data_IF_263813052892
#
_entry.id   IF_263813052892
#
_cell.length_a   1.000
_cell.length_b   1.000
_cell.length_c   1.000
_cell.angle_alpha   90.00
_cell.angle_beta   90.00
_cell.angle_gamma   90.00
#
_symmetry.space_group_name_H-M   'P 1'
#
loop_
_entity.id
_entity.type
_entity.pdbx_description
1 polymer ?
#
# COMPACT_ATOMS: atom_id res chain seq x y z
N UNK A 1 13.05 14.17 -15.40
CA UNK A 1 12.46 13.47 -16.13
C UNK A 1 10.95 13.73 -15.97
N UNK A 2 10.01 14.13 -17.26
CA UNK A 2 8.64 14.61 -16.61
C UNK A 2 7.71 13.69 -16.40
N UNK A 3 7.17 14.12 -15.08
CA UNK A 3 5.89 13.46 -14.45
C UNK A 3 5.18 12.23 -15.49
N UNK A 4 4.99 12.59 -16.27
CA UNK A 4 4.05 11.68 -17.59
C UNK A 4 5.20 10.69 -17.91
N UNK A 5 6.47 10.34 -18.15
CA UNK A 5 6.99 9.43 -18.51
C UNK A 5 7.43 8.29 -17.03
N UNK A 6 7.52 8.73 -15.79
CA UNK A 6 7.67 8.28 -14.72
C UNK A 6 6.25 7.46 -14.22
N UNK A 7 4.90 8.18 -14.93
CA UNK A 7 3.79 7.46 -14.17
C UNK A 7 3.37 6.37 -15.67
N UNK A 8 4.39 6.37 -16.88
CA UNK A 8 4.11 5.75 -17.68
C UNK A 8 5.01 4.30 -17.77
N UNK A 9 5.80 4.32 -16.99
CA UNK A 9 6.85 3.57 -16.43
C UNK A 9 6.42 2.75 -15.48
N UNK A 10 6.02 3.23 -14.25
CA UNK A 10 5.14 2.93 -13.29
C UNK A 10 4.21 1.85 -13.70
N UNK A 11 3.04 2.57 -14.60
CA UNK A 11 2.00 1.63 -15.12
C UNK A 11 2.48 0.70 -16.19
N UNK A 12 3.65 0.97 -16.84
CA UNK A 12 4.32 -0.58 -17.67
C UNK A 12 4.63 -1.33 -16.50
N UNK A 13 5.46 -1.02 -15.33
CA UNK A 13 5.60 -1.92 -14.64
C UNK A 13 4.52 -2.89 -14.05
N UNK A 14 3.57 -2.30 -13.71
CA UNK A 14 2.20 -2.66 -13.51
C UNK A 14 1.85 -3.61 -14.20
N UNK A 15 1.95 -3.61 -15.46
CA UNK A 15 1.17 -4.38 -16.60
C UNK A 15 2.11 -5.59 -17.23
N UNK A 16 3.49 -4.92 -17.33
CA UNK A 16 4.41 -6.21 -17.31
C UNK A 16 4.84 -7.33 -16.16
N UNK A 17 4.48 -6.79 -15.36
CA UNK A 17 4.67 -7.57 -14.03
C UNK A 17 3.02 -8.88 -13.97
N UNK A 18 2.34 -8.40 -14.42
CA UNK A 18 0.90 -9.50 -14.57
C UNK A 18 1.56 -10.33 -15.65
N UNK A 19 2.18 -9.93 -16.90
CA UNK A 19 1.73 -11.08 -17.64
C UNK A 19 3.07 -12.19 -17.78
N UNK A 20 3.44 -12.05 -17.03
CA UNK A 20 4.77 -13.33 -16.98
C UNK A 20 4.01 -13.90 -15.49
N UNK A 21 3.50 -14.13 -15.25
CA UNK A 21 3.14 -14.96 -14.09
C UNK A 21 2.55 -16.46 -14.61
N UNK A 22 4.14 -17.52 -14.73
CA UNK A 22 3.67 -18.87 -14.24
C UNK A 22 3.05 -18.87 -13.69
N UNK A 23 2.21 -20.54 -13.37
CA UNK A 23 1.20 -20.90 -12.19
C UNK A 23 2.12 -21.35 -11.22
N UNK A 24 2.17 -20.30 -10.02
CA UNK A 24 2.04 -20.47 -8.73
C UNK A 24 0.85 -21.37 -8.33
N UNK A 25 0.45 -22.02 -9.17
CA UNK A 25 -1.00 -22.55 -8.55
C UNK A 25 -0.68 -24.11 -7.81
N UNK A 26 0.24 -24.87 -7.62
CA UNK A 26 0.75 -25.47 -7.23
C UNK A 26 1.02 -25.48 -5.56
N UNK A 27 1.08 -24.38 -4.53
CA UNK A 27 0.83 -24.42 -3.46
C UNK A 27 0.24 -23.87 -2.98
N UNK A 28 -0.62 -24.59 -1.97
CA UNK A 28 -2.30 -24.36 -1.16
C UNK A 28 -1.94 -23.16 -0.18
N UNK A 29 -1.69 -21.75 -0.44
CA UNK A 29 -1.82 -20.82 0.26
C UNK A 29 -2.73 -20.91 1.23
N UNK A 30 -1.71 -20.17 2.82
CA UNK A 30 -2.77 -20.54 3.90
C UNK A 30 -3.53 -19.22 4.04
N UNK A 31 -4.56 -18.95 4.63
CA UNK A 31 -4.94 -17.81 5.43
C UNK A 31 -4.27 -17.05 6.34
N UNK A 32 -4.17 -16.07 6.35
CA UNK A 32 -3.09 -15.36 7.52
C UNK A 32 -2.58 -13.79 7.10
N UNK A 33 -1.92 -13.47 7.66
CA UNK A 33 -1.37 -12.05 7.52
C UNK A 33 0.44 -12.45 6.89
N UNK A 34 0.66 -13.14 6.57
CA UNK A 34 2.40 -13.31 6.07
C UNK A 34 2.07 -12.92 4.77
N UNK A 35 3.58 -12.49 4.18
CA UNK A 35 3.58 -12.38 2.76
C UNK A 35 2.76 -13.04 1.51
N UNK A 36 3.15 -14.23 1.91
CA UNK A 36 2.44 -15.64 1.06
C UNK A 36 1.09 -15.96 1.34
N UNK A 37 0.70 -15.37 2.79
CA UNK A 37 -0.39 -15.95 2.65
C UNK A 37 -1.97 -14.81 2.15
N UNK A 38 -3.34 -15.87 2.64
CA UNK A 38 -4.25 -15.31 1.81
C UNK A 38 -4.91 -14.20 2.60
N UNK A 39 -4.91 -12.76 2.38
CA UNK A 39 -5.69 -11.64 3.08
C UNK A 39 -7.41 -11.94 2.63
N UNK A 40 -7.82 -13.04 3.95
CA UNK A 40 -8.99 -12.81 4.13
C UNK A 40 -9.79 -12.48 5.09
N UNK A 41 -11.20 -13.15 5.30
CA UNK A 41 -12.00 -12.97 6.39
C UNK A 41 -11.51 -13.82 7.58
N UNK A 42 -10.72 -15.14 7.15
CA UNK A 42 -10.45 -15.93 8.37
C UNK A 42 -8.80 -15.49 9.02
N UNK A 43 -8.04 -15.04 7.46
CA UNK A 43 -6.85 -14.01 8.45
C UNK A 43 -7.26 -12.70 9.62
N UNK A 44 -8.76 -12.25 8.92
CA UNK A 44 -8.73 -10.83 9.77
C UNK A 44 -9.26 -10.97 11.24
N UNK A 45 -9.95 -12.67 11.37
CA UNK A 45 -10.15 -13.00 12.51
C UNK A 45 -9.05 -13.26 13.05
N UNK A 46 -8.09 -14.08 12.87
CA UNK A 46 -7.38 -14.53 13.74
C UNK A 46 -5.61 -13.93 13.51
N UNK A 47 -5.96 -12.44 12.75
CA UNK A 47 -4.78 -11.75 13.40
C UNK A 47 -4.89 -11.25 14.70
N UNK A 48 -2.65 -10.37 15.32
CA UNK A 48 -2.82 -10.18 16.17
C UNK A 48 -3.81 -8.96 16.64
N UNK A 49 -3.80 -9.29 17.89
CA UNK A 49 -5.10 -7.93 18.71
C UNK A 49 -4.05 -6.63 18.06
N UNK A 50 -2.63 -6.10 18.24
CA UNK A 50 -1.61 -5.32 17.69
C UNK A 50 -2.01 -4.56 16.28
N UNK A 51 -1.69 -5.85 15.32
CA UNK A 51 -2.28 -5.84 13.79
C UNK A 51 -3.33 -4.83 13.90
N UNK A 52 -4.60 -5.46 14.76
CA UNK A 52 -5.70 -5.11 14.13
C UNK A 52 -5.91 -3.27 14.58
N UNK A 53 -5.74 -3.44 15.58
CA UNK A 53 -5.19 -1.67 16.44
C UNK A 53 -4.74 -1.03 15.66
N UNK A 54 -3.52 -1.40 14.89
CA UNK A 54 -2.65 -0.75 13.86
C UNK A 54 -3.74 -0.72 12.23
N UNK A 55 -4.17 -1.27 12.37
CA UNK A 55 -4.93 -1.12 10.78
C UNK A 55 -6.10 0.19 11.56
N UNK A 56 -6.82 -0.29 12.68
CA UNK A 56 -7.64 0.76 12.99
C UNK A 56 -6.98 1.85 13.09
N UNK A 57 -5.80 2.30 13.77
CA UNK A 57 -5.60 3.44 13.20
C UNK A 57 -5.04 4.23 12.05
N UNK A 58 -4.21 3.17 11.20
CA UNK A 58 -4.11 3.44 9.94
C UNK A 58 -5.11 3.68 8.96
N UNK A 59 -6.53 3.55 8.82
CA UNK A 59 -7.79 3.56 8.40
C UNK A 59 -8.07 4.75 8.81
N UNK A 60 -8.11 5.13 10.10
CA UNK A 60 -8.65 6.37 10.81
C UNK A 60 -8.00 7.30 10.14
N UNK A 61 -6.64 7.43 10.28
CA UNK A 61 -6.10 8.62 9.77
C UNK A 61 -6.39 8.63 8.47
N UNK A 62 -5.62 7.68 7.51
CA UNK A 62 -6.08 8.29 6.25
C UNK A 62 -7.74 9.08 5.82
N UNK A 63 -8.42 8.16 6.57
CA UNK A 63 -9.91 8.83 6.30
C UNK A 63 -9.70 10.52 6.60
N UNK A 64 -9.24 10.68 7.73
CA UNK A 64 -8.91 12.25 8.44
C UNK A 64 -8.55 13.05 7.15
N UNK A 65 -8.06 12.28 6.35
CA UNK A 65 -7.32 13.22 4.59
C UNK A 65 -8.51 14.00 4.57
N UNK A 66 -9.98 13.14 3.99
CA UNK A 66 -10.97 13.67 3.52
C UNK A 66 -11.51 15.24 4.23
N UNK A 67 -10.88 15.41 5.89
CA UNK A 67 -11.21 16.80 5.92
C UNK A 67 -10.26 17.56 5.56
N UNK A 68 -9.64 17.72 5.08
CA UNK A 68 -8.48 18.96 4.58
C UNK A 68 -8.16 18.49 2.96
N UNK A 69 -8.58 17.32 2.11
CA UNK A 69 -7.82 17.11 0.83
C UNK A 69 -8.81 18.70 -0.43
N UNK A 70 -9.32 19.43 0.11
CA UNK A 70 -10.62 20.69 -0.05
C UNK A 70 -9.13 21.35 -0.22
N UNK A 71 -8.64 22.29 1.27
CA UNK A 71 -7.92 23.28 0.56
C UNK A 71 -6.22 22.36 1.09
N UNK A 72 -6.12 21.70 1.59
CA UNK A 72 -4.72 20.79 1.41
C UNK A 72 -4.11 20.01 0.10
N UNK A 73 -2.84 20.27 -0.92
CA UNK A 73 -3.12 19.66 -2.02
C UNK A 73 -1.88 18.08 -1.56
N UNK A 74 -1.69 18.49 -0.33
CA UNK A 74 -0.97 16.96 0.29
C UNK A 74 -2.03 16.24 0.85
N UNK A 75 -3.07 16.71 1.21
CA UNK A 75 -4.10 15.83 1.67
C UNK A 75 -4.83 15.15 0.66
N UNK A 76 -4.86 16.03 -1.03
CA UNK A 76 -5.32 15.15 -1.94
C UNK A 76 -4.77 13.75 -2.63
N UNK A 77 -2.98 14.15 -2.51
CA UNK A 77 -2.19 13.22 -2.35
C UNK A 77 -2.59 11.85 -1.51
N UNK A 78 -2.34 11.90 -0.27
CA UNK A 78 -2.45 11.02 0.49
C UNK A 78 -4.24 10.05 0.02
N UNK A 79 -5.24 10.98 0.02
CA UNK A 79 -6.98 10.49 -0.33
C UNK A 79 -6.71 9.74 -1.72
N UNK A 80 -6.03 10.28 -2.57
CA UNK A 80 -5.25 9.89 -4.20
C UNK A 80 -4.76 8.78 -3.97
N UNK A 81 -4.20 8.63 -3.31
CA UNK A 81 -3.20 6.87 -3.20
C UNK A 81 -4.08 6.10 -2.47
N UNK A 82 -4.80 6.41 -0.89
CA UNK A 82 -5.80 5.84 -0.58
C UNK A 82 -6.74 5.07 -1.72
N UNK A 83 -7.27 5.97 -2.34
CA UNK A 83 -8.44 5.29 -3.02
C UNK A 83 -7.84 4.62 -4.25
N UNK A 84 -6.98 5.18 -5.05
CA UNK A 84 -6.29 4.10 -5.83
C UNK A 84 -5.87 2.75 -5.26
N UNK A 85 -5.39 2.66 -4.09
CA UNK A 85 -4.87 1.40 -3.94
C UNK A 85 -6.16 0.59 -3.40
N UNK A 86 -7.51 1.23 -3.17
CA UNK A 86 -8.51 0.36 -3.46
C UNK A 86 -8.97 -0.21 -4.20
N UNK A 87 -9.03 0.43 -5.58
CA UNK A 87 -9.18 0.28 -6.67
C UNK A 87 -8.13 -0.64 -7.48
N UNK A 88 -7.29 -0.32 -7.35
CA UNK A 88 -6.05 -1.45 -7.99
C UNK A 88 -6.25 -2.71 -7.14
N UNK A 89 -6.39 -3.07 -5.65
CA UNK A 89 -6.58 -3.99 -5.26
C UNK A 89 -8.14 -4.86 -5.48
N UNK A 90 -9.01 -3.99 -5.89
CA UNK A 90 -10.37 -4.51 -6.40
C UNK A 90 -10.22 -4.96 -7.97
N UNK A 91 -9.53 -4.67 -8.49
CA UNK A 91 -9.22 -4.94 -9.87
C UNK A 91 -7.88 -6.03 -10.43
N UNK A 92 -7.12 -6.37 -9.26
CA UNK A 92 -6.17 -7.61 -9.40
C UNK A 92 -7.14 -8.75 -8.60
N UNK A 93 -7.97 -8.53 -8.05
CA UNK A 93 -8.91 -9.94 -7.66
C UNK A 93 -9.63 -10.07 -8.76
N UNK A 94 -10.45 -8.81 -8.99
CA UNK A 94 -11.60 -9.19 -10.20
C UNK A 94 -11.43 -9.45 -11.73
N UNK A 95 -10.29 -8.81 -11.98
CA UNK A 95 -10.36 -8.71 -13.55
C UNK A 95 -8.82 -9.88 -13.96
N UNK A 96 -7.56 -10.10 -13.30
CA UNK A 96 -7.23 -10.60 -13.28
C UNK A 96 -7.09 -11.79 -12.48
N UNK A 97 -7.92 -11.84 -11.74
CA UNK A 97 -7.97 -13.44 -10.92
C UNK A 97 -6.75 -13.63 -9.82
N UNK A 98 -5.75 -12.99 -9.45
CA UNK A 98 -5.21 -12.96 -8.52
C UNK A 98 -5.23 -13.66 -7.23
N UNK A 99 -4.71 -14.09 -6.77
CA UNK A 99 -4.91 -14.61 -5.40
C UNK A 99 -4.56 -13.44 -4.51
N UNK A 100 -5.72 -12.94 -3.07
CA UNK A 100 -5.58 -11.86 -2.85
C UNK A 100 -4.34 -12.09 -1.55
N UNK A 101 -2.69 -11.97 -2.21
CA UNK A 101 -1.96 -12.42 -0.99
C UNK A 101 -1.52 -11.14 -0.31
N UNK A 102 -0.72 -11.33 0.81
CA UNK A 102 -0.86 -10.10 1.84
C UNK A 102 0.26 -9.52 1.54
N UNK A 103 1.13 -9.68 0.51
CA UNK A 103 2.89 -8.94 0.08
C UNK A 103 2.16 -8.27 -1.06
N UNK A 104 0.81 -8.46 -1.96
CA UNK A 104 -0.03 -7.61 -2.93
C UNK A 104 -0.23 -6.40 -2.54
N UNK A 105 -0.89 -6.80 -0.96
CA UNK A 105 -1.51 -5.22 -0.64
C UNK A 105 -0.24 -4.21 -0.16
N UNK A 106 0.70 -4.96 0.35
CA UNK A 106 2.51 -4.55 0.98
C UNK A 106 2.75 -3.70 -0.33
N UNK A 107 2.85 -4.14 -1.58
CA UNK A 107 3.16 -3.58 -2.57
C UNK A 107 2.51 -2.44 -3.06
N UNK A 108 0.87 -3.02 -3.24
CA UNK A 108 0.15 -1.64 -3.60
C UNK A 108 0.37 -0.63 -2.93
N UNK A 109 0.43 -1.03 -1.48
CA UNK A 109 0.89 0.57 -0.26
C UNK A 109 2.00 1.15 -0.83
N UNK A 110 2.84 0.53 -1.07
CA UNK A 110 4.07 1.48 -1.58
C UNK A 110 3.99 2.21 -2.73
N UNK A 111 3.09 1.37 -3.49
CA UNK A 111 3.54 2.05 -5.02
C UNK A 111 2.37 3.07 -5.08
N UNK A 112 1.00 2.93 -4.39
CA UNK A 112 -0.04 4.23 -4.35
C UNK A 112 0.47 5.07 -3.11
N UNK A 113 1.15 5.31 -2.04
CA UNK A 113 1.06 5.75 -0.75
C UNK A 113 2.97 6.05 -0.89
N UNK A 114 3.64 6.56 -1.63
CA UNK A 114 5.02 6.93 -1.93
C UNK A 114 4.82 8.11 -2.79
N UNK A 115 4.04 8.41 -3.78
CA UNK A 115 3.57 9.98 -4.01
C UNK A 115 3.07 10.57 -3.25
N UNK A 116 2.44 10.41 -2.43
CA UNK A 116 1.74 11.15 -0.93
C UNK A 116 3.00 11.03 0.08
N UNK A 117 3.72 10.42 0.74
CA UNK A 117 5.01 10.43 1.56
C UNK A 117 6.23 11.27 1.03
N UNK A 118 5.97 10.97 -0.31
CA UNK A 118 7.32 12.37 -1.02
C UNK A 118 6.78 13.67 -0.94
N UNK A 119 5.50 13.97 -1.47
CA UNK A 119 4.74 15.32 -1.00
C UNK A 119 5.10 15.90 0.19
N UNK A 120 4.75 15.14 1.16
CA UNK A 120 4.38 15.39 2.83
C UNK A 120 5.91 15.89 3.26
N UNK A 121 6.97 14.40 2.99
CA UNK A 121 8.53 14.84 3.48
C UNK A 121 8.68 15.71 2.52
N UNK A 122 8.30 16.40 1.27
CA UNK A 122 9.22 17.62 0.94
C UNK A 122 8.70 19.15 1.58
N UNK A 123 7.21 18.91 1.58
CA UNK A 123 6.48 20.28 1.88
C UNK A 123 6.41 20.77 3.42
N UNK A 124 6.91 19.53 4.13
CA UNK A 124 6.62 19.32 5.77
C UNK A 124 5.63 19.94 6.57
N UNK A 125 4.33 20.15 6.22
CA UNK A 125 3.16 20.75 6.81
C UNK A 125 3.23 20.46 8.22
N UNK A 126 3.86 19.42 8.42
CA UNK A 126 3.98 19.27 9.81
C UNK A 126 4.61 19.80 10.99
N UNK A 127 5.86 20.34 9.99
CA UNK A 127 6.48 21.55 10.55
C UNK A 127 5.93 22.86 10.44
N UNK A 128 5.04 23.40 9.70
CA UNK A 128 4.79 24.59 9.65
C UNK A 128 3.83 25.41 10.94
N UNK A 129 3.44 24.75 11.93
CA UNK A 129 2.90 25.45 13.05
C UNK A 129 1.90 24.26 14.08
N UNK A 130 0.70 24.58 14.47
CA UNK A 130 0.33 23.71 15.55
C UNK A 130 -1.34 24.17 15.39
N UNK A 131 -1.44 24.20 13.44
CA UNK A 131 -2.54 23.61 13.65
C UNK A 131 -3.12 22.27 13.20
N UNK A 132 -4.70 21.42 13.44
CA UNK A 132 -5.15 20.35 13.68
C UNK A 132 -4.58 19.49 11.98
N UNK A 133 -4.46 20.32 11.00
CA UNK A 133 -3.95 20.11 9.49
C UNK A 133 -2.38 19.46 9.76
N UNK A 134 -1.38 20.41 10.32
CA UNK A 134 -0.35 20.09 11.04
C UNK A 134 -0.12 18.90 11.93
N UNK A 135 -0.88 19.16 12.71
CA UNK A 135 -1.15 17.92 13.47
C UNK A 135 -1.52 16.62 12.62
N UNK A 136 -2.27 16.31 12.07
CA UNK A 136 -2.80 15.07 10.74
C UNK A 136 -1.91 14.74 10.07
N UNK A 137 -1.26 15.82 9.08
CA UNK A 137 0.24 15.44 8.47
C UNK A 137 1.06 15.09 8.88
N UNK A 138 1.69 14.76 10.57
CA UNK A 138 2.65 14.46 11.02
C UNK A 138 1.89 12.43 11.20
N UNK A 139 0.94 12.86 11.79
CA UNK A 139 0.21 11.67 12.42
C UNK A 139 0.31 10.48 10.92
N UNK A 140 0.20 11.21 9.94
CA UNK A 140 -0.01 10.61 8.55
C UNK A 140 1.35 9.98 8.29
N UNK A 141 1.93 10.86 8.40
CA UNK A 141 3.47 10.99 7.81
C UNK A 141 4.54 9.56 8.85
N UNK A 142 3.56 9.89 9.74
CA UNK A 142 4.55 8.56 11.07
C UNK A 142 3.50 7.24 10.47
N UNK A 143 2.25 7.26 9.89
CA UNK A 143 2.05 6.37 10.16
C UNK A 143 2.01 5.45 8.50
N UNK A 144 2.42 6.23 7.42
CA UNK A 144 3.01 5.66 6.21
C UNK A 144 4.39 4.89 6.48
N UNK A 145 5.42 6.07 7.27
CA UNK A 145 6.80 5.34 7.12
C UNK A 145 6.84 3.71 8.46
N UNK A 146 5.66 3.91 9.19
CA UNK A 146 5.36 3.29 10.28
C UNK A 146 5.02 1.63 9.52
N UNK A 147 4.34 1.87 8.63
CA UNK A 147 3.45 0.95 7.81
C UNK A 147 5.14 0.30 6.94
N UNK A 148 5.69 1.00 5.91
CA UNK A 148 6.80 0.64 4.92
C UNK A 148 7.51 -0.07 5.55
N UNK A 149 8.15 -0.08 6.92
CA UNK A 149 8.53 -1.15 7.87
C UNK A 149 8.29 -2.73 7.56
N UNK A 150 6.74 -2.73 7.50
CA UNK A 150 6.25 -4.34 7.00
C UNK A 150 5.97 -4.17 5.65
N UNK A 151 5.55 -3.31 4.76
CA UNK A 151 5.25 -3.66 3.44
C UNK A 151 6.33 -3.96 2.73
N UNK A 152 7.59 -3.22 3.00
CA UNK A 152 8.47 -3.52 1.81
C UNK A 152 9.22 -4.68 2.41
N UNK A 153 9.62 -5.35 2.99
CA UNK A 153 10.21 -6.79 3.24
C UNK A 153 8.91 -7.86 2.73
N UNK A 154 7.61 -7.47 2.68
CA UNK A 154 6.45 -8.29 2.46
C UNK A 154 6.32 -8.45 0.91
N UNK A 155 6.73 -7.14 0.56
CA UNK A 155 6.58 -6.86 -0.99
C UNK A 155 7.50 -7.30 -1.28
N UNK A 156 9.03 -7.42 -1.38
CA UNK A 156 10.04 -7.90 -1.39
C UNK A 156 9.77 -9.58 -1.68
N UNK A 157 9.49 -10.11 -0.60
CA UNK A 157 9.06 -11.26 -0.39
C UNK A 157 8.07 -12.03 -1.72
N UNK A 158 6.68 -11.18 -1.38
CA UNK A 158 5.94 -11.22 -3.24
C UNK A 158 6.50 -10.95 -4.20
N UNK A 159 7.29 -10.48 -4.55
CA UNK A 159 8.32 -9.69 -6.31
C UNK A 159 8.90 -11.40 -6.25
N UNK A 160 9.88 -11.97 -5.34
CA UNK A 160 10.87 -12.45 -5.44
C UNK A 160 9.73 -14.43 -5.61
N UNK A 161 8.51 -14.48 -4.77
CA UNK A 161 7.50 -15.14 -5.47
C UNK A 161 7.04 -15.26 -6.52
N UNK A 162 6.75 -14.44 -6.83
CA UNK A 162 6.47 -14.18 -7.87
C UNK A 162 7.07 -14.00 -9.41
N UNK A 163 8.37 -13.59 -9.60
CA UNK A 163 9.53 -13.99 -10.38
C UNK A 163 9.89 -14.82 -10.29
N UNK A 164 9.71 -15.95 -9.43
CA UNK A 164 9.93 -17.41 -9.92
C UNK A 164 11.74 -17.31 -9.12
N UNK A 165 12.33 -16.16 -8.43
CA UNK A 165 13.64 -16.04 -8.19
C UNK A 165 14.21 -17.04 -6.77
N UNK A 166 13.35 -17.51 -6.40
CA UNK A 166 13.50 -17.79 -4.72
C UNK A 166 14.74 -17.74 -3.98
N UNK A 167 15.03 -16.13 -3.83
CA UNK A 167 16.05 -15.53 -3.15
C UNK A 167 15.48 -15.52 -1.76
N UNK A 168 14.36 -15.22 -1.25
CA UNK A 168 13.68 -14.54 -0.42
C UNK A 168 12.18 -15.64 -0.08
N UNK A 169 11.70 -15.76 -0.53
CA UNK A 169 10.26 -16.64 -0.40
C UNK A 169 10.65 -18.43 -0.04
#
# INVERSE_FOLDING_TARGET
MKAKHLAKCLLGLLLYGVVSIEPALSQPYESGHQPLQIWDNAARANMPLWVSIWLGIMMTTFALGFLFMRRHAEARWVVGGFICMILVTVATGRVFGLVPLSGLFSLVHIICWSPALYVLLTRRPFLQGRSLYAVWSGAITACIIFSFIFDIPDAAIYLDHMLGIGLLS
#
